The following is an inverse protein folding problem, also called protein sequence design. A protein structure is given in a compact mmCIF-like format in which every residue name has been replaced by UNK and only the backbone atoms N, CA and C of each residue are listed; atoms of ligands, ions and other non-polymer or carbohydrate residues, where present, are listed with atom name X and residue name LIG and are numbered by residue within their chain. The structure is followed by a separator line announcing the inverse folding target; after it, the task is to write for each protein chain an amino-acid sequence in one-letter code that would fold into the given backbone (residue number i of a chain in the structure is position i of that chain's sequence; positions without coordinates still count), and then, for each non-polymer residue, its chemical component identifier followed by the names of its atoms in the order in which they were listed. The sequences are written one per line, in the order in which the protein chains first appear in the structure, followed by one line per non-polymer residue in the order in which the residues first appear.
data_IF_856879846909
#
_entry.id   IF_856879846909
#
_cell.length_a   1.000
_cell.length_b   1.000
_cell.length_c   1.000
_cell.angle_alpha   90.00
_cell.angle_beta   90.00
_cell.angle_gamma   90.00
#
_symmetry.space_group_name_H-M   'P 1'
#
loop_
_entity.id
_entity.type
_entity.pdbx_description
1 polymer ?
#
# COMPACT_ATOMS: atom_id res chain seq x y z
N UNK A 1 39.06 37.39 -24.89
CA UNK A 1 38.04 37.42 -24.66
C UNK A 1 38.11 36.02 -23.52
N UNK A 2 38.65 36.64 -22.25
CA UNK A 2 39.03 35.72 -21.38
C UNK A 2 38.32 34.93 -20.69
N UNK A 3 38.66 33.65 -20.40
CA UNK A 3 37.88 32.49 -19.63
C UNK A 3 37.39 32.91 -18.70
N UNK A 4 38.28 33.90 -17.86
CA UNK A 4 37.70 34.60 -16.49
C UNK A 4 36.56 35.28 -15.93
N UNK A 5 35.53 35.30 -17.46
CA UNK A 5 34.64 36.56 -17.31
C UNK A 5 33.32 35.70 -17.62
N UNK A 6 33.80 34.50 -17.66
CA UNK A 6 32.55 33.11 -18.03
C UNK A 6 32.36 31.92 -16.72
N UNK A 7 33.22 32.20 -16.14
CA UNK A 7 32.73 32.07 -14.52
C UNK A 7 31.95 32.85 -13.78
N UNK A 8 31.73 33.69 -13.46
CA UNK A 8 30.35 34.41 -12.56
C UNK A 8 29.59 33.86 -13.71
N UNK A 9 29.14 33.80 -15.19
CA UNK A 9 28.11 33.81 -15.87
C UNK A 9 27.80 32.22 -15.40
N UNK A 10 28.77 31.72 -15.54
CA UNK A 10 28.53 30.28 -15.23
C UNK A 10 27.62 29.93 -13.81
N UNK A 11 28.41 30.76 -12.92
CA UNK A 11 28.06 30.31 -11.43
C UNK A 11 26.47 30.84 -11.42
N UNK A 12 26.68 32.07 -11.92
CA UNK A 12 24.73 33.12 -11.67
C UNK A 12 23.86 31.51 -12.41
N UNK A 13 24.22 31.05 -13.67
CA UNK A 13 23.06 29.92 -14.32
C UNK A 13 22.83 29.18 -13.79
N UNK A 14 23.91 28.44 -12.94
CA UNK A 14 24.20 27.51 -11.83
C UNK A 14 23.35 27.57 -10.77
N UNK A 15 23.74 29.07 -10.15
CA UNK A 15 22.67 29.68 -8.88
C UNK A 15 21.55 29.78 -9.50
N UNK A 16 20.97 30.48 -10.86
CA UNK A 16 19.56 30.42 -11.20
C UNK A 16 18.93 29.27 -11.40
N UNK A 17 19.38 28.38 -12.57
CA UNK A 17 18.83 26.86 -12.47
C UNK A 17 18.70 26.20 -11.26
N UNK A 18 19.45 26.44 -10.16
CA UNK A 18 19.37 25.63 -8.98
C UNK A 18 18.38 26.44 -8.32
N UNK A 19 18.07 27.88 -8.04
CA UNK A 19 16.81 28.41 -7.10
C UNK A 19 15.76 28.22 -8.00
N UNK A 20 15.61 28.22 -9.57
CA UNK A 20 14.27 27.71 -10.06
C UNK A 20 13.82 26.05 -9.95
N UNK A 21 14.99 25.34 -9.97
CA UNK A 21 14.64 23.86 -9.79
C UNK A 21 14.34 23.88 -8.38
N UNK A 22 14.38 24.49 -7.13
CA UNK A 22 14.18 24.76 -5.81
C UNK A 22 12.80 25.17 -5.51
N UNK A 23 12.44 26.56 -6.55
CA UNK A 23 10.99 27.09 -6.79
C UNK A 23 10.27 26.33 -7.04
N UNK A 24 10.69 25.26 -8.33
CA UNK A 24 9.50 24.92 -9.06
C UNK A 24 9.24 23.50 -8.04
N UNK A 25 10.02 22.96 -7.16
CA UNK A 25 9.81 21.80 -6.40
C UNK A 25 8.87 22.40 -5.11
N UNK A 26 9.13 23.46 -4.55
CA UNK A 26 8.44 24.27 -3.31
C UNK A 26 7.03 24.08 -3.73
N UNK A 27 6.81 24.80 -5.03
CA UNK A 27 5.43 24.88 -5.74
C UNK A 27 4.87 23.65 -5.93
N UNK A 28 5.56 22.25 -5.82
CA UNK A 28 5.06 20.74 -6.44
C UNK A 28 4.73 20.31 -5.47
N UNK A 29 3.01 20.01 -5.37
CA UNK A 29 2.17 19.29 -4.73
C UNK A 29 2.18 17.93 -5.00
N UNK A 30 2.07 16.84 -4.57
CA UNK A 30 1.56 15.49 -4.50
C UNK A 30 0.12 15.32 -5.67
N UNK A 31 -0.72 16.43 -5.46
CA UNK A 31 -1.76 16.67 -6.08
C UNK A 31 -1.54 16.46 -7.07
N UNK A 32 -0.53 16.72 -7.88
CA UNK A 32 -0.08 17.12 -9.68
C UNK A 32 0.23 15.50 -10.20
N UNK A 33 0.67 14.75 -9.30
CA UNK A 33 0.59 13.06 -9.92
C UNK A 33 -0.12 11.80 -10.02
N UNK A 34 -1.28 12.68 -8.86
CA UNK A 34 -2.43 12.29 -9.58
C UNK A 34 -3.44 12.71 -10.08
N UNK A 35 -3.53 14.33 -10.70
CA UNK A 35 -3.85 15.17 -11.28
C UNK A 35 -5.42 14.44 -12.25
N UNK A 36 -4.38 13.32 -13.55
CA UNK A 36 -5.27 12.93 -14.36
C UNK A 36 -5.29 11.26 -14.16
N UNK A 37 -5.48 11.03 -12.97
CA UNK A 37 -6.26 9.87 -11.97
C UNK A 37 -8.28 9.76 -12.08
N UNK A 38 -8.10 8.40 -11.97
CA UNK A 38 -10.00 8.28 -12.06
C UNK A 38 -10.11 9.04 -10.43
N UNK A 39 -11.37 9.53 -10.64
CA UNK A 39 -12.31 9.62 -8.68
C UNK A 39 -12.48 8.68 -8.42
N UNK A 40 -12.35 8.20 -7.03
CA UNK A 40 -13.10 6.88 -6.19
C UNK A 40 -14.65 7.01 -6.49
N UNK A 41 -14.88 6.16 -6.18
CA UNK A 41 -16.36 6.28 -5.73
C UNK A 41 -16.51 5.63 -4.22
N UNK A 42 -17.90 6.11 -3.89
CA UNK A 42 -18.35 5.61 -2.40
C UNK A 42 -17.60 3.96 -2.39
N UNK A 43 -18.47 3.42 -2.75
CA UNK A 43 -18.36 2.26 -2.57
C UNK A 43 -17.02 1.26 -2.35
N UNK A 44 -16.17 1.65 -3.12
CA UNK A 44 -14.43 1.29 -3.05
C UNK A 44 -13.68 2.28 -1.96
N UNK A 45 -14.53 3.44 -1.62
CA UNK A 45 -13.27 4.14 -0.11
C UNK A 45 -14.03 3.78 1.10
N UNK A 46 -15.63 3.58 0.87
CA UNK A 46 -16.18 3.16 2.32
C UNK A 46 -15.61 2.81 3.36
N UNK A 47 -14.46 1.28 2.95
CA UNK A 47 -14.00 0.71 4.00
C UNK A 47 -12.97 1.93 4.65
N UNK A 48 -11.95 2.56 4.00
CA UNK A 48 -11.13 3.08 4.82
C UNK A 48 -11.17 3.88 6.26
N UNK A 49 -11.99 4.88 6.28
CA UNK A 49 -12.44 5.61 7.24
C UNK A 49 -12.81 4.19 8.84
N UNK A 50 -12.99 3.41 8.57
CA UNK A 50 -13.29 2.09 9.60
C UNK A 50 -11.92 1.63 9.67
N UNK A 51 -11.50 1.04 8.60
CA UNK A 51 -10.11 0.41 9.13
C UNK A 51 -9.20 1.40 9.37
N UNK A 52 -8.78 2.40 9.43
CA UNK A 52 -8.31 3.30 9.86
C UNK A 52 -8.45 3.21 11.71
N UNK A 53 -9.82 3.27 11.87
CA UNK A 53 -10.02 3.41 13.77
C UNK A 53 -9.63 1.90 13.97
N UNK A 54 -10.11 1.27 13.55
CA UNK A 54 -9.36 -0.55 13.71
C UNK A 54 -8.30 -0.06 13.91
N UNK A 55 -7.44 0.42 12.82
CA UNK A 55 -6.08 0.09 13.50
C UNK A 55 -5.59 0.89 14.30
N UNK A 56 -6.13 2.49 14.44
CA UNK A 56 -6.10 2.99 15.82
C UNK A 56 -6.47 2.60 17.10
N UNK A 57 -7.40 1.36 17.05
CA UNK A 57 -7.68 1.12 18.16
C UNK A 57 -6.62 -0.34 18.43
N UNK A 58 -5.97 -0.60 17.76
CA UNK A 58 -4.58 -1.76 18.12
C UNK A 58 -3.72 -0.75 19.07
N UNK A 59 -3.44 0.39 18.98
CA UNK A 59 -2.75 1.46 20.07
C UNK A 59 -3.25 1.42 21.23
N UNK A 60 -4.32 1.24 21.34
CA UNK A 60 -5.17 0.88 22.94
C UNK A 60 -4.68 0.12 23.75
N UNK A 61 -4.56 0.35 24.89
CA UNK A 61 -3.85 -0.70 25.97
C UNK A 61 -5.81 -1.18 26.55
N UNK A 62 -6.26 -0.67 26.65
CA UNK A 62 -8.17 -1.19 27.16
C UNK A 62 -9.29 -0.03 26.13
N UNK A 63 -9.67 -1.28 25.51
CA UNK A 63 -10.48 -0.88 24.22
C UNK A 63 -12.60 -0.81 24.97
N UNK A 64 -12.54 -0.92 26.07
CA UNK A 64 -13.27 -0.58 27.08
C UNK A 64 -13.60 0.48 27.46
N UNK A 65 -11.86 1.42 27.75
CA UNK A 65 -11.88 2.46 28.50
C UNK A 65 -10.85 3.54 27.33
N UNK A 66 -10.92 3.43 26.21
CA UNK A 66 -9.97 4.41 25.27
C UNK A 66 -9.40 5.14 25.76
N UNK A 67 -8.02 6.01 25.87
CA UNK A 67 -7.38 7.07 26.37
C UNK A 67 -7.31 7.94 25.44
N UNK A 68 -7.18 7.36 23.60
CA UNK A 68 -6.67 8.07 22.72
C UNK A 68 -7.94 7.84 20.89
N UNK A 69 -9.13 7.79 21.86
CA UNK A 69 -10.23 7.88 20.75
C UNK A 69 -10.06 8.81 20.04
N UNK A 70 -10.23 9.08 18.41
CA UNK A 70 -10.35 9.72 17.80
C UNK A 70 -12.01 10.73 18.07
N UNK A 71 -11.69 11.82 17.14
CA UNK A 71 -13.53 12.55 17.50
C UNK A 71 -14.34 11.76 17.02
N UNK A 72 -15.49 11.54 18.13
CA UNK A 72 -16.67 10.51 17.31
C UNK A 72 -16.08 9.06 18.42
N UNK A 73 -15.13 8.85 18.87
CA UNK A 73 -14.72 7.27 18.51
C UNK A 73 -14.39 6.64 18.35
N UNK A 74 -14.02 5.06 18.20
CA UNK A 74 -13.45 4.24 17.02
C UNK A 74 -14.70 3.69 16.92
N UNK A 75 -15.86 3.32 17.06
CA UNK A 75 -16.65 2.86 16.02
C UNK A 75 -16.86 1.65 16.26
N UNK A 76 -16.32 0.74 17.18
CA UNK A 76 -16.39 -0.46 16.96
C UNK A 76 -16.24 -1.35 18.29
N UNK A 77 -17.14 -2.44 18.47
CA UNK A 77 -17.64 -3.29 19.59
C UNK A 77 -16.26 -3.73 19.85
N UNK A 78 -15.37 -3.62 21.36
CA UNK A 78 -14.66 -4.75 21.88
C UNK A 78 -14.79 -5.75 22.09
N UNK A 79 -16.58 -6.37 22.32
CA UNK A 79 -16.64 -8.08 22.20
C UNK A 79 -16.09 -8.61 21.01
N UNK A 80 -16.09 -7.71 19.54
CA UNK A 80 -15.62 -8.68 18.45
C UNK A 80 -14.19 -8.84 18.73
N UNK A 81 -13.23 -8.16 18.79
CA UNK A 81 -12.29 -8.63 19.21
C UNK A 81 -11.79 -9.89 19.56
N UNK A 82 -11.67 -10.43 18.66
CA UNK A 82 -10.86 -12.12 18.74
C UNK A 82 -9.38 -12.60 19.50
N UNK A 83 -8.85 -11.75 18.71
CA UNK A 83 -7.65 -11.76 19.38
C UNK A 83 -6.63 -10.69 19.44
N UNK A 84 -5.87 -10.18 20.00
CA UNK A 84 -5.03 -9.17 19.89
C UNK A 84 -3.64 -9.35 20.61
N UNK A 85 -2.59 -9.27 19.90
CA UNK A 85 -1.12 -9.49 20.15
C UNK A 85 -0.64 -8.00 20.50
N UNK A 86 -0.09 -7.96 21.36
CA UNK A 86 1.10 -6.77 21.86
C UNK A 86 2.71 -6.86 21.57
N UNK A 87 3.25 -6.15 22.30
CA UNK A 87 5.70 -6.19 21.45
C UNK A 87 5.54 -7.43 22.33
N UNK A 88 5.20 -7.73 23.74
CA UNK A 88 5.39 -8.96 24.41
C UNK A 88 4.99 -10.09 23.86
N UNK A 89 3.92 -10.13 23.28
CA UNK A 89 3.71 -11.65 22.62
C UNK A 89 4.03 -11.87 21.11
N UNK A 90 4.71 -10.16 20.53
CA UNK A 90 5.08 -10.78 19.42
C UNK A 90 6.82 -10.71 19.58
N UNK A 91 7.68 -11.19 20.56
CA UNK A 91 8.50 -10.69 20.93
C UNK A 91 9.68 -10.15 19.55
N UNK A 92 9.20 -8.63 19.91
CA UNK A 92 9.95 -8.46 18.56
C UNK A 92 9.81 -8.48 16.78
N UNK A 93 9.09 -9.34 16.75
CA UNK A 93 9.42 -10.44 15.55
C UNK A 93 8.16 -9.78 14.90
N UNK A 94 7.04 -9.12 15.01
CA UNK A 94 6.22 -8.04 14.47
C UNK A 94 5.67 -6.47 15.31
N UNK A 95 5.15 -5.71 14.48
CA UNK A 95 4.09 -5.03 15.18
C UNK A 95 2.96 -5.58 15.80
N UNK A 96 2.33 -5.17 17.17
CA UNK A 96 1.15 -5.66 17.56
C UNK A 96 -0.12 -5.41 16.20
N UNK A 97 -0.67 -6.57 16.58
CA UNK A 97 -1.54 -6.59 16.00
C UNK A 97 -3.00 -6.90 16.71
N UNK A 98 -4.45 -7.26 15.79
CA UNK A 98 -5.23 -7.61 16.14
C UNK A 98 -6.19 -8.33 14.83
N UNK A 99 -7.13 -9.60 15.48
CA UNK A 99 -8.30 -10.22 14.47
C UNK A 99 -9.48 -8.99 15.40
N UNK A 100 -10.02 -8.74 14.43
CA UNK A 100 -11.66 -8.42 14.70
C UNK A 100 -13.01 -8.67 13.51
N UNK A 101 -13.60 -9.10 14.67
CA UNK A 101 -15.47 -9.58 13.26
C UNK A 101 -15.70 -8.78 13.13
N UNK A 102 -15.46 -7.78 11.97
CA UNK A 102 -16.74 -7.17 11.81
C UNK A 102 -17.99 -7.49 11.32
N UNK A 103 -18.63 -7.80 12.17
CA UNK A 103 -20.46 -8.47 11.95
C UNK A 103 -21.49 -7.43 11.08
N UNK A 104 -20.74 -6.25 10.98
CA UNK A 104 -21.75 -5.57 10.23
C UNK A 104 -21.49 -5.82 8.66
N UNK A 105 -19.94 -5.74 8.83
CA UNK A 105 -19.61 -5.91 6.91
C UNK A 105 -19.29 -6.89 6.69
N UNK A 106 -19.64 -7.95 7.51
CA UNK A 106 -19.20 -9.43 7.07
C UNK A 106 -17.65 -9.68 6.43
N UNK A 107 -17.31 -8.94 7.67
CA UNK A 107 -15.56 -9.06 7.23
C UNK A 107 -14.81 -9.93 8.18
N UNK A 108 -13.44 -10.41 8.56
CA UNK A 108 -12.69 -10.69 9.34
C UNK A 108 -11.77 -9.69 9.05
N UNK A 109 -11.59 -8.58 10.18
CA UNK A 109 -10.24 -8.10 9.99
C UNK A 109 -8.82 -7.92 10.99
N UNK A 110 -7.93 -8.27 10.09
CA UNK A 110 -6.47 -8.25 10.65
C UNK A 110 -5.73 -6.95 10.79
N UNK A 111 -5.85 -6.35 11.85
CA UNK A 111 -5.45 -5.02 11.86
C UNK A 111 -3.60 -5.07 12.57
N UNK A 112 -3.25 -3.97 11.71
CA UNK A 112 -1.65 -4.22 12.27
C UNK A 112 -1.14 -2.54 12.50
N UNK A 113 -0.71 -2.38 13.70
CA UNK A 113 -0.40 -0.98 14.09
C UNK A 113 1.00 -0.31 13.27
N UNK A 114 0.95 0.43 12.85
CA UNK A 114 2.50 1.41 12.75
C UNK A 114 3.57 1.67 13.85
N UNK A 115 4.67 2.11 12.94
CA UNK A 115 5.83 1.97 13.93
C UNK A 115 5.93 2.78 15.52
N UNK A 116 6.21 2.38 16.56
CA UNK A 116 6.15 3.15 17.58
C UNK A 116 7.57 3.59 17.92
N UNK A 117 7.77 5.00 17.63
CA UNK A 117 9.24 5.39 17.81
C UNK A 117 10.37 5.21 19.61
N UNK A 118 9.10 4.85 20.37
CA UNK A 118 9.64 4.11 21.63
C UNK A 118 10.30 2.93 21.37
N UNK A 119 10.02 1.74 20.43
CA UNK A 119 10.25 0.45 20.12
C UNK A 119 10.79 0.20 19.53
N UNK A 120 12.42 -0.55 19.63
CA UNK A 120 13.08 -0.62 19.15
C UNK A 120 13.06 -1.77 18.10
N UNK A 121 12.63 -2.58 18.59
CA UNK A 121 12.03 -4.14 17.43
C UNK A 121 11.07 -3.67 16.23
N UNK A 122 10.72 -2.53 16.13
CA UNK A 122 9.91 -1.88 14.63
C UNK A 122 10.75 -1.58 14.11
N UNK A 123 12.06 -0.44 14.68
CA UNK A 123 12.92 -0.61 14.09
C UNK A 123 13.65 -1.57 13.31
N UNK A 124 14.02 -2.77 14.14
CA UNK A 124 14.95 -3.75 13.59
C UNK A 124 13.97 -4.37 12.29
N UNK A 125 12.46 -4.40 12.69
CA UNK A 125 11.80 -4.99 11.61
C UNK A 125 12.04 -3.96 10.11
N UNK A 126 12.02 -2.41 10.29
CA UNK A 126 11.90 -1.74 8.92
C UNK A 126 13.55 -1.64 8.73
N UNK A 127 14.52 -1.75 9.26
CA UNK A 127 15.98 -1.71 8.90
C UNK A 127 16.53 -3.06 8.38
N UNK A 128 15.67 -4.16 8.33
CA UNK A 128 16.16 -5.74 8.20
C UNK A 128 15.94 -5.38 6.92
N UNK A 129 16.80 -4.16 6.09
CA UNK A 129 16.39 -4.49 4.35
C UNK A 129 17.84 -3.94 3.67
N UNK A 130 18.31 -4.72 2.54
CA UNK A 130 19.44 -4.21 1.46
C UNK A 130 18.12 -4.27 0.31
N UNK A 131 19.43 -3.68 -0.88
CA UNK A 131 18.52 -3.66 -2.07
C UNK A 131 18.93 -4.98 -2.48
N UNK A 132 17.74 -5.47 -3.30
CA UNK A 132 17.56 -6.72 -3.65
C UNK A 132 17.75 -7.86 -2.96
N UNK A 133 17.28 -7.68 -1.84
CA UNK A 133 18.21 -8.85 -0.73
C UNK A 133 17.31 -10.25 -0.62
N UNK A 134 15.98 -9.98 -1.20
CA UNK A 134 15.03 -10.89 -0.97
C UNK A 134 14.05 -10.57 -2.04
N UNK A 135 13.90 -12.10 -2.84
CA UNK A 135 13.00 -12.65 -3.62
C UNK A 135 11.62 -13.10 -3.00
N UNK A 136 10.12 -12.54 -3.27
CA UNK A 136 9.19 -13.66 -3.42
C UNK A 136 8.17 -13.54 -4.43
N UNK A 137 7.71 -14.53 -4.53
CA UNK A 137 6.51 -14.61 -6.15
C UNK A 137 7.27 -14.16 -7.60
N UNK A 138 8.17 -14.26 -7.72
CA UNK A 138 9.34 -14.31 -8.92
C UNK A 138 9.15 -12.22 -9.39
N UNK A 139 9.45 -11.61 -7.87
CA UNK A 139 9.93 -10.26 -7.91
C UNK A 139 10.52 -10.44 -6.51
N UNK A 140 10.93 -8.31 -6.30
CA UNK A 140 12.15 -8.22 -4.76
C UNK A 140 10.47 -7.93 -4.05
N UNK A 141 11.21 -8.14 -2.59
CA UNK A 141 10.68 -7.62 -1.42
C UNK A 141 11.47 -6.94 -0.35
N UNK A 142 10.46 -6.23 0.73
CA UNK A 142 11.43 -5.89 1.64
C UNK A 142 11.74 -7.07 2.63
N UNK A 143 13.04 -7.12 2.78
CA UNK A 143 13.31 -8.14 3.51
C UNK A 143 12.52 -8.92 5.53
N UNK A 144 12.78 -7.20 6.31
CA UNK A 144 12.49 -7.71 7.78
C UNK A 144 10.78 -7.68 7.57
N UNK A 145 10.04 -6.85 6.72
CA UNK A 145 8.63 -7.11 6.44
C UNK A 145 7.97 -8.31 6.16
N UNK A 146 8.89 -8.92 5.16
CA UNK A 146 8.57 -10.36 4.62
C UNK A 146 8.67 -11.02 5.90
N UNK A 147 9.30 -11.12 6.67
CA UNK A 147 10.05 -12.09 7.70
C UNK A 147 8.99 -11.78 8.80
N UNK A 148 8.35 -10.92 8.61
CA UNK A 148 7.29 -10.01 9.57
C UNK A 148 6.03 -11.17 9.66
N UNK A 149 5.93 -10.71 8.05
CA UNK A 149 4.94 -11.30 7.64
C UNK A 149 4.61 -13.14 7.69
N UNK A 150 5.54 -13.57 6.70
CA UNK A 150 5.58 -15.41 7.45
C UNK A 150 5.89 -15.53 8.69
N UNK A 151 5.90 -14.48 9.39
CA UNK A 151 6.10 -15.32 10.66
C UNK A 151 4.19 -15.14 11.67
N UNK A 152 3.95 -13.93 11.57
CA UNK A 152 2.49 -13.36 11.44
C UNK A 152 1.84 -14.68 11.13
N UNK A 153 1.99 -14.50 9.87
CA UNK A 153 1.00 -15.81 8.87
C UNK A 153 1.50 -17.10 9.45
N UNK A 154 2.15 -18.10 9.57
CA UNK A 154 2.70 -19.16 10.59
C UNK A 154 2.22 -19.18 12.03
N UNK A 155 1.85 -17.92 12.74
CA UNK A 155 1.56 -18.04 14.27
C UNK A 155 0.00 -17.94 13.98
N UNK A 156 -1.07 -17.46 13.24
CA UNK A 156 -2.44 -17.05 13.51
C UNK A 156 -2.86 -17.81 11.86
N UNK A 157 -2.45 -18.52 10.96
CA UNK A 157 -2.92 -19.52 10.01
C UNK A 157 -4.20 -20.50 10.29
N UNK A 158 -4.17 -20.81 11.71
CA UNK A 158 -4.91 -21.92 12.10
C UNK A 158 -6.49 -20.88 12.71
N UNK A 159 -6.05 -19.89 13.06
CA UNK A 159 -6.93 -19.10 13.89
C UNK A 159 -7.53 -18.39 12.97
N UNK A 160 -7.26 -17.93 11.93
CA UNK A 160 -7.58 -17.67 10.94
C UNK A 160 -8.94 -18.20 9.97
N UNK A 161 -7.98 -19.74 9.66
CA UNK A 161 -9.15 -20.45 9.17
C UNK A 161 -10.04 -21.15 9.51
N UNK A 162 -10.21 -21.22 10.94
CA UNK A 162 -11.36 -21.83 12.29
C UNK A 162 -12.62 -20.82 11.79
N UNK A 163 -11.91 -19.08 11.97
CA UNK A 163 -12.69 -18.00 11.77
C UNK A 163 -13.72 -17.83 10.64
N UNK A 164 -12.76 -18.63 9.42
CA UNK A 164 -13.06 -18.26 7.66
C UNK A 164 -14.41 -19.45 7.63
N UNK A 165 -14.12 -20.63 8.18
CA UNK A 165 -15.14 -22.02 8.36
C UNK A 165 -16.03 -21.35 9.16
N UNK A 166 -16.05 -20.90 10.38
CA UNK A 166 -17.35 -20.16 11.01
C UNK A 166 -18.21 -19.14 10.26
N UNK A 167 -17.59 -18.34 9.67
CA UNK A 167 -18.01 -17.18 8.95
C UNK A 167 -17.92 -17.20 7.45
N UNK A 168 -18.53 -18.12 6.77
CA UNK A 168 -17.98 -18.68 5.24
C UNK A 168 -18.44 -17.09 4.50
N UNK A 169 -19.44 -16.86 4.45
CA UNK A 169 -19.49 -15.56 3.79
C UNK A 169 -18.79 -14.10 4.08
N UNK A 170 -17.97 -14.39 4.93
CA UNK A 170 -16.76 -13.21 5.51
C UNK A 170 -15.79 -12.90 4.39
N UNK A 171 -15.59 -12.21 3.98
CA UNK A 171 -13.82 -11.55 3.71
C UNK A 171 -13.06 -11.72 4.61
N UNK A 172 -12.00 -11.74 4.42
CA UNK A 172 -10.61 -11.72 4.58
C UNK A 172 -9.86 -10.02 4.47
N UNK A 173 -9.99 -9.17 5.48
CA UNK A 173 -9.52 -8.08 5.20
C UNK A 173 -8.27 -7.97 6.11
N UNK A 174 -6.51 -7.61 5.40
CA UNK A 174 -5.22 -7.14 6.51
C UNK A 174 -5.57 -5.53 6.27
N UNK A 175 -5.89 -4.82 7.34
CA UNK A 175 -5.67 -3.29 7.34
C UNK A 175 -4.04 -3.23 8.38
N UNK A 176 -3.41 -2.12 7.93
CA UNK A 176 -2.42 -1.55 8.57
C UNK A 176 -1.61 -0.26 8.26
N UNK A 177 -1.00 0.17 9.10
CA UNK A 177 -0.43 1.42 8.92
C UNK A 177 1.27 1.85 9.16
N UNK A 178 1.43 2.84 8.10
CA UNK A 178 2.99 3.09 7.77
C UNK A 178 3.80 1.43 8.04
N UNK A 179 4.50 1.25 9.05
CA UNK A 179 5.30 -0.14 9.12
C UNK A 179 4.16 -0.92 8.84
N UNK A 180 3.05 -0.77 10.11
CA UNK A 180 2.36 -2.45 9.47
C UNK A 180 1.84 -2.50 8.03
N UNK A 181 1.23 -1.37 7.86
CA UNK A 181 0.98 -1.64 6.26
C UNK A 181 1.48 -1.57 5.10
N UNK A 182 3.28 -2.14 5.34
CA UNK A 182 4.28 -2.57 4.52
C UNK A 182 3.89 -3.99 4.60
N UNK A 183 3.98 -4.40 6.34
CA UNK A 183 4.01 -5.54 6.87
C UNK A 183 2.42 -6.51 6.08
N UNK A 184 1.63 -5.63 5.74
CA UNK A 184 -0.04 -6.64 5.70
C UNK A 184 -0.01 -6.75 4.19
N UNK A 185 0.34 -5.95 3.50
CA UNK A 185 0.78 -5.98 1.84
C UNK A 185 1.50 -7.39 1.65
N UNK A 186 2.81 -7.51 2.43
CA UNK A 186 3.24 -8.95 2.29
C UNK A 186 2.55 -9.98 2.94
N UNK A 187 2.22 -9.67 4.01
CA UNK A 187 1.35 -10.91 4.57
C UNK A 187 -0.13 -11.31 3.84
N UNK A 188 -1.10 -10.56 3.34
CA UNK A 188 -1.69 -10.96 2.24
C UNK A 188 -1.35 -11.62 1.18
N UNK A 189 0.09 -11.03 0.31
CA UNK A 189 0.49 -12.42 -0.95
C UNK A 189 1.05 -13.27 -0.06
N UNK A 190 1.56 -13.77 0.69
CA UNK A 190 1.54 -15.04 2.06
C UNK A 190 0.31 -15.58 1.60
N UNK A 191 -0.67 -14.75 2.55
CA UNK A 191 -1.88 -15.87 2.42
C UNK A 191 -2.58 -16.06 0.92
N UNK A 192 -2.57 -15.19 -0.04
CA UNK A 192 -3.05 -15.78 -1.02
C UNK A 192 -2.19 -16.65 -2.15
N UNK A 193 -1.32 -16.73 -1.73
CA UNK A 193 -0.02 -18.02 -1.91
C UNK A 193 0.09 -18.74 -1.28
N UNK A 194 -0.69 -19.09 0.05
CA UNK A 194 -0.86 -19.99 0.55
C UNK A 194 -2.47 -20.39 0.99
N UNK A 195 -3.80 -19.81 0.34
CA UNK A 195 -4.97 -20.03 0.42
C UNK A 195 -5.02 -20.87 0.52
N UNK A 196 -5.14 -22.16 0.32
CA UNK A 196 -5.65 -23.41 0.44
C UNK A 196 -5.43 -23.89 1.95
N UNK A 197 -4.83 -23.39 2.67
CA UNK A 197 -4.38 -23.59 4.17
C UNK A 197 -4.94 -22.64 4.69
N UNK A 198 -5.79 -21.35 4.34
CA UNK A 198 -7.10 -20.69 5.08
C UNK A 198 -8.28 -21.28 4.40
N UNK A 199 -8.32 -22.42 3.55
CA UNK A 199 -9.91 -22.61 3.00
C UNK A 199 -10.09 -21.63 2.02
N UNK A 200 -9.91 -21.02 1.60
CA UNK A 200 -10.30 -19.86 0.49
C UNK A 200 -10.00 -20.22 -0.70
N UNK A 201 -11.18 -20.36 -1.96
CA UNK A 201 -10.51 -20.73 -3.16
C UNK A 201 -10.46 -19.00 -3.85
N UNK A 202 -11.29 -18.57 -3.95
CA UNK A 202 -11.68 -17.52 -4.43
C UNK A 202 -10.86 -15.99 -3.77
N UNK A 203 -10.16 -16.13 -4.72
CA UNK A 203 -8.92 -14.66 -4.38
C UNK A 203 -9.72 -13.15 -4.16
N UNK A 204 -10.62 -12.94 -4.42
CA UNK A 204 -11.19 -11.82 -4.27
C UNK A 204 -11.93 -11.89 -2.73
N UNK A 205 -11.79 -12.82 -2.29
CA UNK A 205 -12.15 -13.10 -0.42
C UNK A 205 -11.11 -12.31 0.19
N UNK A 206 -9.98 -12.19 -0.32
CA UNK A 206 -8.58 -11.29 0.08
C UNK A 206 -8.66 -9.50 -0.22
N UNK A 207 -8.80 -9.07 0.79
CA UNK A 207 -8.52 -7.41 0.78
C UNK A 207 -7.20 -7.02 1.47
N UNK A 208 -6.74 -5.80 1.17
CA UNK A 208 -5.59 -5.34 1.80
C UNK A 208 -5.85 -3.84 1.43
N UNK A 209 -5.90 -3.20 2.68
CA UNK A 209 -5.89 -1.47 3.00
C UNK A 209 -4.64 -0.91 3.61
N UNK A 210 -3.62 -1.26 2.88
CA UNK A 210 -2.30 -0.40 3.06
C UNK A 210 -2.32 1.13 3.18
N UNK A 211 -2.70 1.91 4.88
CA UNK A 211 -2.63 3.28 4.90
C UNK A 211 -1.19 3.73 5.05
N UNK A 212 -0.87 4.62 4.34
CA UNK A 212 0.32 5.45 4.46
C UNK A 212 1.94 4.48 4.35
N UNK A 213 1.62 3.34 3.48
CA UNK A 213 2.49 1.97 3.36
C UNK A 213 4.24 2.94 3.48
N UNK A 214 5.17 1.80 3.84
CA UNK A 214 6.46 1.80 2.81
C UNK A 214 6.48 1.17 1.83
N UNK A 215 7.66 1.44 1.26
CA UNK A 215 8.04 0.88 0.32
C UNK A 215 8.47 -0.27 -0.24
N UNK A 216 7.26 -1.72 -0.30
CA UNK A 216 7.77 -3.13 0.74
C UNK A 216 7.67 -3.89 -0.64
N UNK A 217 7.93 -3.58 -2.36
CA UNK A 217 7.58 -4.47 -2.97
C UNK A 217 8.29 -4.12 -4.39
N UNK A 218 9.00 -4.66 -5.57
CA UNK A 218 9.11 -4.57 -6.64
C UNK A 218 7.45 -4.03 -7.68
N UNK A 219 7.65 -3.61 -8.70
CA UNK A 219 6.64 -2.60 -9.46
C UNK A 219 5.93 -3.73 -10.23
N UNK A 220 6.74 -4.65 -10.71
CA UNK A 220 5.59 -6.07 -11.06
C UNK A 220 4.71 -6.82 -10.35
N UNK A 221 5.21 -6.99 -8.82
CA UNK A 221 4.45 -6.94 -7.67
C UNK A 221 3.25 -6.26 -7.45
N UNK A 222 3.81 -5.24 -6.94
CA UNK A 222 2.75 -3.76 -6.80
C UNK A 222 2.04 -3.62 -8.06
N UNK A 223 1.47 -4.01 -9.32
CA UNK A 223 0.99 -4.05 -10.48
C UNK A 223 0.01 -5.48 -10.32
N UNK A 224 0.79 -6.84 -10.20
CA UNK A 224 0.19 -7.86 -9.92
C UNK A 224 -0.72 -8.06 -8.97
N UNK A 225 -0.32 -7.77 -7.36
CA UNK A 225 -1.22 -7.60 -6.70
C UNK A 225 -2.42 -6.31 -6.27
N UNK A 226 -2.10 -5.17 -7.90
CA UNK A 226 -3.43 -4.25 -7.43
C UNK A 226 -4.89 -4.89 -7.55
N UNK A 227 -4.92 -5.81 -7.65
CA UNK A 227 -6.57 -6.61 -7.52
C UNK A 227 -6.95 -6.73 -6.31
N UNK A 228 -5.92 -7.04 -5.05
CA UNK A 228 -6.46 -7.21 -3.47
C UNK A 228 -5.36 -6.27 -2.87
N UNK A 229 -4.55 -5.02 -2.97
CA UNK A 229 -4.26 -4.52 -1.91
C UNK A 229 -4.16 -3.11 -2.46
N UNK A 230 -5.16 -2.35 -1.59
CA UNK A 230 -4.95 -1.03 -2.08
C UNK A 230 -4.50 -0.16 -0.64
N UNK A 231 -3.77 0.76 -1.68
CA UNK A 231 -2.29 1.71 -0.91
C UNK A 231 -3.41 2.77 -0.29
N UNK A 232 -3.85 3.98 0.46
CA UNK A 232 -4.08 4.73 0.76
C UNK A 232 -3.11 5.84 1.18
N UNK A 233 -2.98 7.25 0.37
CA UNK A 233 -1.91 8.01 1.25
C UNK A 233 -2.59 9.31 0.73
N UNK A 234 -2.88 10.10 2.08
CA UNK A 234 -3.24 11.64 2.44
C UNK A 234 -2.17 12.54 1.71
N UNK A 235 -2.31 13.36 0.52
CA UNK A 235 -0.95 14.64 0.26
C UNK A 235 0.27 13.85 0.02
N UNK A 236 1.02 14.92 0.84
CA UNK A 236 2.33 14.84 0.53
C UNK A 236 3.03 14.00 1.27
N UNK A 237 2.35 13.14 1.85
CA UNK A 237 3.19 11.85 2.76
C UNK A 237 4.34 11.61 2.19
N UNK A 238 5.50 11.42 3.07
CA UNK A 238 6.72 11.07 2.45
C UNK A 238 6.74 9.73 2.71
N UNK A 239 6.57 8.69 3.39
CA UNK A 239 6.75 7.09 3.63
C UNK A 239 6.65 6.47 2.33
N UNK A 240 5.93 6.35 1.36
CA UNK A 240 5.21 5.90 0.19
C UNK A 240 6.25 6.33 -1.14
N UNK A 241 7.21 7.72 -0.43
CA UNK A 241 8.13 8.15 -1.99
C UNK A 241 9.41 8.00 -1.18
N UNK A 242 10.11 7.46 -0.22
CA UNK A 242 10.95 7.44 0.34
C UNK A 242 11.79 5.86 -0.13
N UNK A 243 12.62 5.77 -0.94
CA UNK A 243 13.40 4.44 -0.77
C UNK A 243 14.61 4.20 0.31
N UNK A 244 13.82 3.53 1.22
CA UNK A 244 14.96 2.38 2.62
C UNK A 244 16.06 3.71 2.72
N UNK A 245 16.36 4.88 2.87
CA UNK A 245 17.27 5.07 3.67
C UNK A 245 16.54 5.73 4.68
N UNK A 246 15.75 4.69 5.81
CA UNK A 246 14.55 4.72 6.87
C UNK A 246 15.65 4.80 7.94
N UNK A 247 16.62 4.48 8.05
CA UNK A 247 17.69 4.78 8.62
C UNK A 247 18.12 6.48 9.11
N UNK A 248 18.73 6.68 8.20
CA UNK A 248 18.80 8.33 8.64
C UNK A 248 17.79 9.27 8.74
N UNK A 249 16.51 8.55 8.04
CA UNK A 249 15.31 9.51 8.13
C UNK A 249 14.60 9.89 9.55
N UNK A 250 14.80 7.95 10.40
CA UNK A 250 14.11 8.03 11.69
C UNK A 250 15.15 8.57 12.59
N UNK A 251 16.52 8.19 12.24
CA UNK A 251 17.70 8.51 13.56
C UNK A 251 17.90 10.31 13.56
N UNK A 252 17.36 10.98 12.11
CA UNK A 252 17.36 12.11 12.03
C UNK A 252 16.17 13.10 12.15
N UNK A 253 15.24 12.69 12.88
CA UNK A 253 14.04 13.14 12.85
C UNK A 253 14.18 15.34 13.01
N UNK A 254 14.76 15.65 13.40
CA UNK A 254 15.49 16.80 13.59
C UNK A 254 16.43 17.69 12.45
N UNK A 255 16.30 16.68 11.43
CA UNK A 255 17.13 17.01 9.93
C UNK A 255 16.07 16.42 8.96
N UNK A 256 15.16 15.73 9.11
CA UNK A 256 14.49 15.37 8.03
C UNK A 256 13.56 16.11 6.90
N UNK A 257 13.68 17.48 7.01
CA UNK A 257 13.41 18.28 6.15
C UNK A 257 15.24 18.36 5.29
N UNK A 258 16.11 18.21 5.59
CA UNK A 258 17.24 18.20 5.05
C UNK A 258 17.75 17.40 4.17
N UNK A 259 17.43 15.71 4.63
CA UNK A 259 17.13 14.40 4.52
C UNK A 259 16.64 14.34 3.42
N UNK A 260 15.09 14.75 3.14
CA UNK A 260 13.90 14.75 2.05
C UNK A 260 14.76 15.63 1.33
N UNK A 261 15.13 17.03 1.44
CA UNK A 261 16.07 17.89 0.24
C UNK A 261 16.99 17.19 -0.53
N UNK A 262 18.10 16.34 0.26
CA UNK A 262 19.04 15.66 -0.14
C UNK A 262 18.51 14.16 -1.17
N UNK A 263 17.17 13.58 -1.05
CA UNK A 263 16.81 12.62 -1.71
C UNK A 263 15.89 13.12 -2.41
N UNK A 264 14.73 14.09 -2.29
CA UNK A 264 14.41 15.24 -3.59
C UNK A 264 15.48 14.97 -4.73
N UNK A 265 17.19 15.83 -4.59
CA UNK A 265 18.36 16.25 -5.19
C UNK A 265 18.42 14.83 -6.58
N UNK A 266 18.21 13.89 -5.34
CA UNK A 266 19.08 12.59 -5.79
C UNK A 266 18.12 12.07 -7.07
N UNK A 267 16.34 11.91 -6.52
CA UNK A 267 15.49 11.75 -7.34
C UNK A 267 15.49 12.18 -8.31
N UNK A 268 15.59 13.72 -8.31
CA UNK A 268 15.72 14.54 -9.41
C UNK A 268 16.98 14.19 -10.93
N UNK A 269 17.63 13.77 -9.87
CA UNK A 269 18.77 13.26 -11.09
C UNK A 269 18.70 12.20 -11.35
N UNK A 270 18.02 11.13 -11.20
CA UNK A 270 17.58 9.84 -11.56
C UNK A 270 16.58 9.95 -12.80
N UNK A 271 16.47 9.33 -13.97
CA UNK A 271 16.24 8.96 -15.17
C UNK A 271 14.64 8.51 -14.75
N UNK A 272 13.94 8.25 -14.83
CA UNK A 272 12.75 7.28 -14.39
C UNK A 272 12.87 5.69 -15.40
N UNK A 273 13.13 6.00 -16.57
CA UNK A 273 13.84 4.25 -17.52
C UNK A 273 14.40 3.90 -16.55
N UNK A 274 15.88 4.18 -16.19
CA UNK A 274 16.96 3.76 -15.24
C UNK A 274 15.62 3.19 -13.61
N UNK A 275 15.20 3.78 -13.21
CA UNK A 275 14.35 3.52 -12.08
C UNK A 275 13.43 2.32 -12.28
N UNK A 276 12.46 2.50 -13.56
CA UNK A 276 11.38 1.05 -13.97
C UNK A 276 12.67 0.54 -14.27
N UNK A 277 13.50 -0.08 -14.76
CA UNK A 277 14.49 -0.81 -15.51
C UNK A 277 15.47 -1.35 -13.92
N UNK A 278 15.38 -0.87 -12.65
CA UNK A 278 15.84 -1.73 -11.94
C UNK A 278 14.90 -3.01 -11.09
N UNK A 279 14.79 -3.97 -11.28
CA UNK A 279 13.78 -4.78 -10.52
C UNK A 279 14.13 -4.95 -9.08
N UNK A 280 14.66 -4.52 -8.87
CA UNK A 280 15.22 -4.42 -7.08
C UNK A 280 14.93 -3.16 -6.29
N UNK A 281 14.14 -2.36 -6.91
CA UNK A 281 13.67 -0.91 -6.12
C UNK A 281 12.21 -1.28 -5.73
N UNK A 282 11.84 -1.18 -4.59
CA UNK A 282 10.75 -0.91 -4.26
C UNK A 282 9.60 0.13 -4.43
N UNK A 283 8.53 -0.33 -4.36
CA UNK A 283 7.57 0.25 -4.57
C UNK A 283 6.32 0.28 -3.52
N UNK A 284 5.26 1.49 -3.64
CA UNK A 284 4.10 1.45 -2.95
C UNK A 284 3.24 -0.11 -3.22
N UNK A 285 2.48 -0.26 -2.39
CA UNK A 285 1.58 -1.79 -3.23
C UNK A 285 0.49 -1.50 -3.83
N UNK A 286 0.55 -2.57 -4.72
CA UNK A 286 -0.97 -1.85 -5.10
C UNK A 286 -2.08 -1.16 -6.08
N UNK A 287 -2.85 -0.76 -6.06
CA UNK A 287 -3.98 -0.09 -6.33
C UNK A 287 -3.39 1.24 -5.37
N UNK A 288 -3.39 2.70 -5.52
CA UNK A 288 -2.89 3.61 -5.28
C UNK A 288 -4.46 4.19 -4.87
N UNK A 289 -4.74 4.83 -3.76
CA UNK A 289 -5.72 5.61 -3.39
C UNK A 289 -5.36 6.98 -2.89
N UNK A 290 -4.96 8.38 -3.72
CA UNK A 290 -4.48 9.31 -3.31
C UNK A 290 -5.90 10.47 -2.86
N UNK A 291 -5.71 11.00 -1.50
CA UNK A 291 -6.48 11.91 -0.95
C UNK A 291 -5.89 13.65 -0.72
N UNK A 292 -6.43 14.26 -1.74
CA UNK A 292 -6.11 15.35 -2.03
C UNK A 292 -7.06 16.25 -1.60
N UNK A 293 -6.42 17.27 -0.24
CA UNK A 293 -7.31 18.57 0.74
C UNK A 293 -6.33 19.40 0.22
N UNK A 294 -5.70 19.70 -0.48
CA UNK A 294 -4.54 20.91 -0.61
C UNK A 294 -3.92 21.06 -2.03
N UNK A 295 -4.16 21.70 -2.90
CA UNK A 295 -3.61 22.74 -3.98
C UNK A 295 -2.34 23.32 -4.08
N UNK A 296 -1.33 23.81 -5.02
CA UNK A 296 -0.58 24.82 -4.97
C UNK A 296 -0.73 25.77 -4.65
N UNK A 297 -0.07 27.04 -4.46
CA UNK A 297 -0.32 28.19 -4.04
C UNK A 297 -1.86 28.59 -3.54
N UNK A 298 -2.45 28.19 -2.68
CA UNK A 298 -3.13 28.42 -2.50
C UNK A 298 -3.44 28.43 -0.91
N UNK A 299 -3.80 28.81 -0.22
CA UNK A 299 -3.60 28.77 1.38
C UNK A 299 -5.00 28.61 1.94
N UNK A 300 -4.91 26.71 3.09
CA UNK A 300 -5.98 26.72 3.01
C UNK A 300 -6.27 25.02 2.95
N UNK A 301 -7.01 24.17 3.54
CA UNK A 301 -7.68 22.99 2.87
C UNK A 301 -8.64 23.27 2.84
N UNK A 302 -8.74 22.61 1.33
CA UNK A 302 -10.34 22.42 0.60
C UNK A 302 -10.90 21.06 1.02
N UNK A 303 -12.13 20.78 0.45
CA UNK A 303 -12.77 19.59 0.72
C UNK A 303 -11.84 18.67 -0.34
N UNK A 304 -11.93 17.48 0.61
CA UNK A 304 -10.95 16.37 0.31
C UNK A 304 -11.92 15.50 -1.21
N UNK A 305 -11.11 15.61 -2.23
CA UNK A 305 -10.88 14.68 -3.25
C UNK A 305 -10.34 13.46 -3.23
N UNK A 306 -10.50 12.23 -3.37
CA UNK A 306 -9.77 10.98 -3.01
C UNK A 306 -10.10 10.72 -4.89
N UNK A 307 -8.44 10.63 -5.32
CA UNK A 307 -8.21 10.06 -6.65
C UNK A 307 -7.37 8.60 -6.56
N UNK A 308 -8.12 7.60 -7.44
CA UNK A 308 -7.35 6.30 -7.51
C UNK A 308 -6.68 5.92 -9.17
N UNK A 309 -6.06 5.05 -8.94
CA UNK A 309 -5.18 4.36 -10.29
C UNK A 309 -4.36 3.00 -9.64
N UNK A 310 -4.12 2.89 -10.81
CA UNK A 310 -2.57 1.60 -10.78
C UNK A 310 -1.78 1.72 -11.88
N UNK A 311 -0.67 3.10 -11.11
CA UNK A 311 0.27 2.94 -11.52
C UNK A 311 1.49 2.69 -12.20
N UNK A 312 1.60 2.83 -13.19
CA UNK A 312 2.71 1.83 -14.38
C UNK A 312 3.96 2.52 -14.88
N UNK A 313 3.49 3.30 -15.50
CA UNK A 313 4.63 4.82 -15.68
C UNK A 313 3.89 6.28 -15.09
N UNK A 314 4.51 7.31 -14.93
CA UNK A 314 4.31 8.86 -14.95
C UNK A 314 4.12 8.71 -13.04
N UNK A 315 4.94 8.19 -12.33
CA UNK A 315 4.67 7.56 -10.84
C UNK A 315 4.27 8.44 -10.13
N UNK A 316 3.82 8.17 -8.64
CA UNK A 316 3.41 8.59 -7.12
C UNK A 316 4.17 8.76 -6.30
N UNK A 317 5.75 8.95 -6.88
CA UNK A 317 6.97 8.24 -6.14
C UNK A 317 8.02 9.71 -6.02
N UNK A 318 7.69 10.62 -6.34
CA UNK A 318 8.17 12.25 -6.59
C UNK A 318 8.95 12.75 -5.30
N UNK A 319 9.95 12.49 -4.31
CA UNK A 319 9.82 12.91 -3.01
C UNK A 319 8.78 14.45 -3.08
N UNK A 320 8.36 15.11 -2.58
CA UNK A 320 6.98 16.66 -2.37
C UNK A 320 8.17 17.04 -0.82
N UNK A 321 8.39 17.82 -0.86
CA UNK A 321 9.18 18.94 0.22
C UNK A 321 7.74 19.53 0.65
N UNK A 322 7.23 19.30 1.55
CA UNK A 322 6.04 19.70 2.45
C UNK A 322 6.21 19.78 3.88
N UNK A 323 5.91 20.89 4.60
CA UNK A 323 6.24 20.90 6.19
C UNK A 323 5.10 20.14 6.66
N UNK A 324 4.41 19.71 5.87
CA UNK A 324 3.14 18.98 6.46
C UNK A 324 3.35 17.44 6.25
N UNK A 325 4.72 16.74 5.48
CA UNK A 325 4.98 15.69 5.24
C UNK A 325 4.16 14.42 6.37
N UNK A 326 4.99 15.06 8.02
CA UNK A 326 4.61 14.02 9.26
C UNK A 326 3.26 13.86 8.91
N UNK A 327 2.47 14.80 9.35
CA UNK A 327 1.38 15.67 9.56
C UNK A 327 0.03 14.81 8.89
N UNK A 328 0.39 14.79 7.16
CA UNK A 328 -0.09 13.52 5.94
C UNK A 328 0.15 11.84 6.36
N UNK A 329 1.09 11.96 7.06
CA UNK A 329 1.74 10.77 7.51
C UNK A 329 0.83 10.03 8.63
N UNK A 330 0.65 10.66 9.28
CA UNK A 330 0.03 10.68 10.36
C UNK A 330 -1.57 9.89 10.33
N UNK A 331 -1.76 8.69 10.69
CA UNK A 331 -2.78 8.07 10.66
C UNK A 331 -4.17 8.64 11.21
N UNK A 332 -4.21 9.17 12.63
CA UNK A 332 -5.28 10.21 12.68
C UNK A 332 -5.80 11.44 11.69
N UNK A 333 -5.07 11.82 10.91
CA UNK A 333 -4.95 12.92 10.00
C UNK A 333 -5.71 11.98 8.42
N UNK A 334 -5.36 10.71 8.27
CA UNK A 334 -5.98 10.01 6.95
C UNK A 334 -7.12 9.64 7.34
N UNK A 335 -7.49 9.02 8.99
CA UNK A 335 -9.19 8.84 9.22
C UNK A 335 -9.62 10.01 8.92
N UNK A 336 -9.59 11.22 9.33
CA UNK A 336 -9.81 12.74 9.53
C UNK A 336 -10.38 13.18 8.24
N UNK A 337 -9.43 12.85 7.17
CA UNK A 337 -9.75 13.63 5.94
C UNK A 337 -10.35 12.54 5.07
N UNK A 338 -10.38 11.16 5.35
CA UNK A 338 -10.76 9.93 4.41
C UNK A 338 -12.00 10.26 5.27
N UNK A 339 -12.85 10.13 6.12
CA UNK A 339 -14.31 10.51 6.62
C UNK A 339 -14.46 11.74 6.35
N UNK A 340 -14.05 12.59 6.09
CA UNK A 340 -14.70 14.16 4.83
C UNK A 340 -14.57 13.71 4.14
N UNK A 341 -14.09 13.40 3.14
CA UNK A 341 -14.38 12.69 1.61
C UNK A 341 -15.03 11.81 1.46
N UNK A 342 -15.56 10.76 2.24
CA UNK A 342 -16.97 9.97 1.85
C UNK A 342 -18.04 10.82 2.63
N UNK A 343 -17.82 11.55 3.33
CA UNK A 343 -19.19 12.12 3.74
C UNK A 343 -19.49 13.28 2.63
N UNK A 344 -18.56 13.55 2.08
CA UNK A 344 -18.77 14.41 1.04
C UNK A 344 -19.18 13.77 -0.39
N UNK A 345 -18.59 12.52 -0.66
CA UNK A 345 -18.80 11.63 -1.76
C UNK A 345 -20.36 11.20 -1.58
N UNK A 346 -20.96 10.77 -0.11
CA UNK A 346 -21.87 9.95 0.10
C UNK A 346 -23.59 11.50 -0.21
N UNK A 347 -23.09 12.47 0.13
CA UNK A 347 -23.76 13.45 0.24
C UNK A 347 -23.89 14.29 -1.84
N UNK A 348 -23.05 14.09 -1.88
CA UNK A 348 -23.04 14.04 -3.51
C UNK A 348 -23.98 12.87 -4.22
N UNK A 349 -23.58 11.87 -4.00
CA UNK A 349 -24.70 10.70 -4.40
C UNK A 349 -26.11 10.65 -3.97
N UNK A 350 -26.03 11.26 -2.53
CA UNK A 350 -27.72 11.35 -1.75
C UNK A 350 -28.49 12.99 -2.51
N UNK A 351 -28.09 13.54 -3.47
CA UNK A 351 -28.57 14.49 -3.94
C UNK A 351 -28.82 14.09 -5.34
N UNK A 352 -27.70 13.30 -5.88
CA UNK A 352 -28.06 12.80 -7.19
C UNK A 352 -29.66 11.89 -6.99
N UNK A 353 -29.76 11.25 -5.91
CA UNK A 353 -31.00 10.01 -5.62
C UNK A 353 -30.50 9.13 -6.55
N UNK A 354 -29.44 8.90 -5.98
CA UNK A 354 -29.60 6.86 -6.91
C UNK A 354 -30.18 6.22 -6.51
N UNK A 355 -31.07 5.63 -6.88
CA UNK A 355 -31.88 4.23 -6.66
C UNK A 355 -30.77 3.03 -5.87
N UNK A 356 -31.38 2.17 -5.27
CA UNK A 356 -30.72 1.19 -5.14
C UNK A 356 -30.31 0.20 -5.76
N UNK A 357 -31.33 -0.21 -6.25
CA UNK A 357 -30.92 -0.92 -7.98
C UNK A 357 -30.12 -0.77 -8.63
N UNK A 358 -29.70 0.74 -8.85
CA UNK A 358 -28.98 1.42 -9.47
C UNK A 358 -27.62 1.46 -9.17
N UNK A 359 -27.81 1.64 -7.44
CA UNK A 359 -26.18 1.15 -6.51
C UNK A 359 -25.59 -0.09 -7.32
N UNK A 360 -26.35 -1.13 -7.36
CA UNK A 360 -26.11 -2.48 -7.43
C UNK A 360 -25.48 -3.03 -8.85
N UNK A 361 -26.46 -2.14 -9.71
CA UNK A 361 -25.50 -2.10 -11.04
C UNK A 361 -24.17 -1.65 -10.82
N UNK A 362 -24.05 -0.77 -10.56
CA UNK A 362 -22.76 0.57 -10.21
C UNK A 362 -21.67 -0.75 -9.67
N UNK A 363 -21.81 -1.53 -8.70
CA UNK A 363 -21.03 -2.32 -8.06
C UNK A 363 -20.61 -3.40 -8.97
N UNK A 364 -21.58 -3.90 -9.64
CA UNK A 364 -20.98 -4.67 -11.16
C UNK A 364 -19.88 -3.74 -12.08
N UNK A 365 -20.84 -2.64 -12.41
CA UNK A 365 -19.80 -2.00 -13.33
C UNK A 365 -18.22 -1.80 -12.86
N UNK A 366 -17.74 -1.34 -11.47
CA UNK A 366 -16.97 -0.77 -10.64
C UNK A 366 -15.84 -2.42 -11.03
N UNK A 367 -16.40 -3.17 -10.32
CA UNK A 367 -15.70 -4.62 -10.29
C UNK A 367 -15.46 -5.02 -11.87
N UNK A 368 -16.04 -4.34 -12.94
CA UNK A 368 -15.71 -4.57 -14.30
C UNK A 368 -14.24 -4.08 -14.49
N UNK A 369 -14.79 -2.64 -14.38
CA UNK A 369 -13.82 -1.27 -14.83
C UNK A 369 -12.58 -1.03 -14.27
N UNK A 370 -12.80 -1.89 -12.66
CA UNK A 370 -11.70 -2.31 -12.19
C UNK A 370 -10.43 -3.23 -12.46
N UNK A 371 -11.00 -4.57 -12.65
CA UNK A 371 -10.57 -5.84 -13.60
C UNK A 371 -10.20 -5.18 -15.19
N UNK A 372 -10.58 -4.28 -15.78
CA UNK A 372 -10.05 -3.65 -17.01
C UNK A 372 -9.37 -2.93 -16.64
N UNK A 373 -9.14 -2.01 -15.37
CA UNK A 373 -7.85 -0.75 -15.67
C UNK A 373 -6.75 -1.68 -15.23
N UNK A 374 -7.01 -2.82 -13.96
CA UNK A 374 -6.13 -3.72 -13.98
C UNK A 374 -4.96 -4.78 -14.62
N UNK A 375 -5.98 -5.09 -15.89
CA UNK A 375 -5.55 -5.68 -16.84
C UNK A 375 -4.89 -4.64 -17.70
N UNK A 376 -5.58 -3.81 -17.74
CA UNK A 376 -4.25 -2.69 -18.67
C UNK A 376 -3.14 -2.41 -18.24
N UNK A 377 -3.08 -2.35 -17.12
CA UNK A 377 -2.06 -1.65 -15.87
C UNK A 377 -0.76 -3.14 -15.95
N UNK A 378 -1.72 -4.22 -16.05
CA UNK A 378 -0.62 -5.25 -16.34
C UNK A 378 0.20 -5.30 -17.79
N UNK A 379 -0.75 -4.89 -18.84
CA UNK A 379 -0.28 -4.91 -20.18
C UNK A 379 0.75 -3.99 -20.84
N UNK A 380 0.35 -2.88 -19.76
CA UNK A 380 1.45 -1.75 -19.60
C UNK A 380 2.68 -1.86 -18.96
N UNK A 381 2.76 -2.34 -18.25
CA UNK A 381 4.26 -2.99 -17.14
C UNK A 381 4.94 -3.90 -18.08
N UNK A 382 3.87 -5.12 -19.03
CA UNK A 382 4.60 -5.69 -20.07
C UNK A 382 5.28 -4.76 -21.30
N UNK A 383 4.64 -3.59 -21.93
CA UNK A 383 4.74 -2.59 -23.15
C UNK A 383 6.18 -2.10 -22.49
N UNK A 384 6.10 -2.09 -21.22
CA UNK A 384 7.38 -1.07 -20.21
C UNK A 384 9.20 -2.06 -20.43
N UNK A 385 8.88 -2.80 -20.33
CA UNK A 385 9.77 -4.28 -20.33
C UNK A 385 10.25 -4.37 -19.10
N UNK A 386 8.95 -4.30 -17.96
CA UNK A 386 8.98 -4.57 -16.37
C UNK A 386 9.74 -5.89 -16.38
N UNK A 387 10.90 -5.60 -15.74
CA UNK A 387 11.77 -7.20 -15.16
C UNK A 387 10.32 -7.91 -15.04
N UNK A 388 10.16 -9.45 -15.51
CA UNK A 388 9.76 -10.37 -14.15
C UNK A 388 7.51 -9.91 -14.38
N UNK A 389 7.32 -8.76 -15.08
CA UNK A 389 5.97 -8.96 -15.71
C UNK A 389 5.40 -9.77 -16.93
N UNK A 390 5.17 -10.59 -16.30
CA UNK A 390 4.27 -11.26 -17.36
C UNK A 390 2.90 -10.86 -17.62
N UNK A 391 2.89 -11.57 -18.38
CA UNK A 391 1.87 -11.36 -19.53
C UNK A 391 0.08 -12.02 -18.72
N UNK A 392 -0.63 -11.66 -18.02
CA UNK A 392 -1.69 -12.84 -17.10
C UNK A 392 -1.90 -14.04 -18.38
N UNK A 393 -1.64 -14.90 -17.62
CA UNK A 393 -2.41 -16.45 -18.61
C UNK A 393 -3.75 -16.26 -18.48
N UNK A 394 -4.43 -15.92 -19.75
CA UNK A 394 -5.48 -16.42 -20.24
C UNK A 394 -5.27 -17.99 -20.08
N UNK A 395 -5.87 -18.17 -18.99
CA UNK A 395 -6.67 -19.19 -18.24
C UNK A 395 -6.68 -19.39 -16.94
N UNK A 396 -7.74 -20.12 -16.40
CA UNK A 396 -7.81 -20.44 -14.96
C UNK A 396 -8.57 -21.94 -15.37
N UNK A 397 -8.39 -22.77 -14.48
CA UNK A 397 -8.96 -24.41 -14.36
C UNK A 397 -8.56 -25.46 -15.86
N UNK A 398 -7.50 -26.20 -15.17
CA UNK A 398 -7.77 -27.54 -15.15
C UNK A 398 -5.80 -28.40 -15.13
N UNK A 399 -5.44 -28.74 -14.47
CA UNK A 399 -4.21 -29.25 -14.46
C UNK A 399 -5.01 -31.09 -15.07
N UNK A 400 -5.06 -31.09 -16.09
CA UNK A 400 -5.16 -32.20 -17.09
C UNK A 400 -3.75 -33.34 -16.24
N UNK A 401 -4.61 -34.10 -15.40
CA UNK A 401 -3.39 -35.48 -15.56
C UNK A 401 -2.90 -35.83 -16.99
N UNK A 402 -1.75 -35.90 -17.13
CA UNK A 402 -0.80 -36.33 -18.17
C UNK A 402 -0.82 -37.72 -17.81
N UNK A 403 -1.92 -38.48 -18.04
CA UNK A 403 -1.14 -40.16 -17.60
C UNK A 403 -0.67 -40.56 -18.08
N UNK A 404 -0.46 -41.75 -17.35
CA UNK A 404 0.77 -42.65 -17.40
C UNK A 404 0.67 -43.70 -19.13
N UNK A 405 1.91 -42.48 -19.83
CA UNK A 405 1.53 -43.40 -21.06
C UNK A 405 2.42 -44.81 -20.95
N UNK A 406 1.55 -46.24 -20.76
CA UNK A 406 1.87 -47.37 -21.31
C UNK A 406 2.10 -47.75 -22.34
N UNK A 407 3.18 -48.25 -22.49
CA UNK A 407 3.79 -48.78 -23.67
C UNK A 407 4.64 -49.93 -23.75
N UNK A 408 3.73 -51.17 -23.20
CA UNK A 408 4.49 -52.41 -22.85
C UNK A 408 4.18 -52.98 -24.82
N UNK A 409 5.73 -53.39 -24.84
CA UNK A 409 6.01 -54.00 -26.27
C UNK A 409 6.82 -54.49 -26.38
N UNK A 410 6.88 -55.52 -26.28
CA UNK A 410 8.03 -56.89 -26.22
C UNK A 410 9.24 -57.32 -27.47
N UNK A 411 10.33 -57.29 -26.89
CA UNK A 411 11.36 -58.20 -28.01
C UNK A 411 12.38 -59.01 -27.59
N UNK A 412 12.17 -60.30 -27.52
CA UNK A 412 13.44 -61.13 -26.73
C UNK A 412 15.37 -60.90 -27.69
N UNK A 413 15.82 -61.44 -27.01
CA UNK A 413 16.78 -61.71 -27.42
C UNK A 413 18.05 -60.48 -27.64
N UNK A 414 19.31 -61.06 -27.02
CA UNK A 414 20.42 -62.01 -26.79
C UNK A 414 21.65 -61.68 -27.21
N UNK A 415 22.79 -62.07 -25.98
CA UNK A 415 24.17 -62.36 -26.08
C UNK A 415 24.36 -60.89 -25.24
#
# INVERSE_FOLDING_TARGET
MSIACCCPVLECVYCLACARWAWQKCLYTAGHESEHWGLATVEEFEPVPRLCRLILAVYEDDLHNPLWAPPGGYGINPDWVFLRRNDQETEGRAPPYMIYLDHENADIVFAVRGLNLAKESDYAVLLDNKLGQTKFDGGYVHNGLLKAAEWVFDAECEVLRELLKKNPSYTLTFAGHSLGAGLVALLVMVAVQNRSKLGITERNRFRCYAIAPARCMSLNLAVRYADVINSVVLQDDFLPRTTTALEDVFKSLFCLPCLLCLMCLKDTCTMEEKMLKDPRRLYAPGRLYHIVERRPCRIGRFPPVVRTAVPVDGRFEHIVLSCNATSDHAIIWIERESQRALDLMVEKDGVMRVPAKQKMVRHVSLAREHSEEHKAALQRAVALDIPQAYSPSMYGTFHEMEGAGSSGGSSERGF
#
